data_IF_156542710546
#
_entry.id   IF_156542710546
#
_cell.length_a   1.000
_cell.length_b   1.000
_cell.length_c   1.000
_cell.angle_alpha   90.00
_cell.angle_beta   90.00
_cell.angle_gamma   90.00
#
_symmetry.space_group_name_H-M   'P 1'
#
loop_
_entity.id
_entity.type
_entity.pdbx_description
1 polymer ?
#
# COMPACT_ATOMS: atom_id res chain seq x y z
N UNK A 1 18.25 20.93 -25.63
CA UNK A 1 17.12 20.16 -24.71
C UNK A 1 17.60 19.46 -23.54
N UNK A 2 17.63 19.50 -22.78
CA UNK A 2 18.55 19.03 -20.91
C UNK A 2 17.25 17.89 -21.02
N UNK A 3 18.83 16.72 -21.31
CA UNK A 3 17.85 15.24 -20.81
C UNK A 3 18.52 14.68 -19.80
N UNK A 4 17.64 14.32 -18.50
CA UNK A 4 18.11 14.23 -17.26
C UNK A 4 18.41 12.46 -17.18
N UNK A 5 19.52 12.33 -16.68
CA UNK A 5 20.11 10.85 -17.35
C UNK A 5 19.62 9.57 -16.13
N UNK A 6 18.88 10.39 -15.00
CA UNK A 6 18.98 9.97 -13.87
C UNK A 6 17.42 10.37 -13.04
N UNK A 7 16.62 11.19 -13.08
CA UNK A 7 15.56 11.45 -12.92
C UNK A 7 14.89 12.10 -13.70
N UNK A 8 13.68 11.20 -13.86
CA UNK A 8 12.26 11.54 -14.59
C UNK A 8 11.46 13.02 -13.73
N UNK A 9 11.36 13.64 -14.47
CA UNK A 9 9.95 14.97 -14.47
C UNK A 9 8.81 14.47 -14.47
N UNK A 10 8.20 13.27 -15.05
CA UNK A 10 7.04 13.02 -16.07
C UNK A 10 6.00 12.73 -14.74
N UNK A 11 4.75 13.42 -14.69
CA UNK A 11 4.06 13.19 -13.53
C UNK A 11 3.27 11.74 -14.35
N UNK A 12 2.96 10.93 -13.50
CA UNK A 12 2.53 9.42 -13.76
C UNK A 12 1.21 9.21 -13.09
N UNK A 13 0.75 10.55 -12.38
CA UNK A 13 -0.45 10.34 -12.07
C UNK A 13 -1.50 10.58 -12.97
N UNK A 14 -2.90 9.72 -12.87
CA UNK A 14 -3.96 9.35 -13.51
C UNK A 14 -4.58 9.36 -13.12
N UNK A 15 -5.47 10.13 -12.37
CA UNK A 15 -6.82 10.41 -11.77
C UNK A 15 -8.12 9.60 -12.68
N UNK A 16 -7.90 9.58 -14.05
CA UNK A 16 -9.12 8.91 -14.99
C UNK A 16 -9.13 7.60 -15.23
N UNK A 17 -8.21 7.08 -14.15
CA UNK A 17 -8.39 5.67 -14.08
C UNK A 17 -9.20 5.07 -13.22
N UNK A 18 -9.01 5.86 -11.95
CA UNK A 18 -9.72 5.55 -10.92
C UNK A 18 -11.07 4.95 -10.77
N UNK A 19 -11.82 5.45 -11.41
CA UNK A 19 -13.57 5.30 -11.36
C UNK A 19 -13.58 3.88 -12.06
N UNK A 20 -12.79 3.45 -13.22
CA UNK A 20 -12.81 1.91 -13.60
C UNK A 20 -11.95 1.02 -12.90
N UNK A 21 -10.52 1.29 -12.35
CA UNK A 21 -9.94 0.58 -11.57
C UNK A 21 -11.00 0.79 -10.14
N UNK A 22 -11.58 1.39 -9.62
CA UNK A 22 -12.53 1.20 -7.70
C UNK A 22 -13.81 -0.01 -8.55
N UNK A 23 -14.05 0.15 -9.58
CA UNK A 23 -15.50 -0.48 -9.56
C UNK A 23 -15.15 -1.91 -9.86
N UNK A 24 -13.62 -2.09 -10.69
CA UNK A 24 -13.16 -3.39 -10.80
C UNK A 24 -12.89 -3.99 -9.56
N UNK A 25 -12.07 -3.22 -8.24
CA UNK A 25 -12.05 -3.76 -7.47
C UNK A 25 -13.24 -3.89 -6.31
N UNK A 26 -14.52 -3.22 -6.97
CA UNK A 26 -15.33 -3.30 -5.68
C UNK A 26 -15.85 -5.01 -6.38
N UNK A 27 -16.08 -5.29 -7.51
CA UNK A 27 -16.88 -6.12 -7.87
C UNK A 27 -15.91 -7.70 -7.65
N UNK A 28 -14.67 -7.37 -7.35
CA UNK A 28 -13.87 -8.69 -6.53
C UNK A 28 -14.49 -8.85 -5.00
N UNK A 29 -15.20 -7.63 -4.30
CA UNK A 29 -15.35 -7.87 -2.80
C UNK A 29 -16.60 -9.17 -3.00
N UNK A 30 -17.71 -8.86 -3.68
CA UNK A 30 -18.70 -10.03 -4.00
C UNK A 30 -17.78 -11.47 -3.83
N UNK A 31 -17.11 -11.77 -4.51
CA UNK A 31 -16.19 -13.25 -5.05
C UNK A 31 -15.43 -13.32 -4.07
N UNK A 32 -14.76 -12.83 -3.14
CA UNK A 32 -14.01 -12.81 -1.93
C UNK A 32 -15.10 -12.98 -0.77
N UNK A 33 -15.61 -12.72 -0.60
CA UNK A 33 -16.85 -11.65 0.09
C UNK A 33 -16.66 -10.93 1.95
N UNK A 34 -16.07 -9.89 0.74
CA UNK A 34 -15.68 -8.59 1.53
C UNK A 34 -16.48 -7.37 1.51
N UNK A 35 -16.47 -6.38 2.17
CA UNK A 35 -17.17 -5.40 2.01
C UNK A 35 -16.16 -4.31 2.04
N UNK A 36 -14.71 -3.89 2.14
CA UNK A 36 -14.05 -3.28 1.53
C UNK A 36 -12.52 -4.13 1.19
N UNK A 37 -11.55 -3.52 1.18
CA UNK A 37 -10.26 -3.73 0.76
C UNK A 37 -9.20 -2.53 1.70
N UNK A 38 -8.21 -2.88 2.15
CA UNK A 38 -7.01 -2.07 2.47
C UNK A 38 -6.10 -1.86 1.61
N UNK A 39 -5.17 -0.95 1.29
CA UNK A 39 -4.53 -0.77 -0.20
C UNK A 39 -3.38 -0.14 0.52
N UNK A 40 -2.28 -0.24 1.21
CA UNK A 40 -1.14 0.73 1.85
C UNK A 40 0.09 1.32 0.73
N UNK A 41 0.74 2.17 0.66
CA UNK A 41 1.79 2.43 0.01
C UNK A 41 2.57 1.00 0.83
N UNK A 42 2.72 0.01 -0.06
CA UNK A 42 4.29 -0.89 0.38
C UNK A 42 4.51 -2.14 -0.40
N UNK A 43 5.29 -2.61 0.09
CA UNK A 43 5.64 -4.22 -0.62
C UNK A 43 5.50 -5.19 0.28
N UNK A 44 6.19 -6.11 0.10
CA UNK A 44 6.15 -7.35 1.17
C UNK A 44 7.72 -7.48 1.78
N UNK A 45 8.44 -6.39 1.60
CA UNK A 45 9.84 -6.16 2.37
C UNK A 45 9.91 -4.66 3.04
N UNK A 46 8.79 -3.93 3.10
CA UNK A 46 8.54 -2.68 3.92
C UNK A 46 9.53 -1.56 2.75
N UNK A 47 9.72 -1.57 1.95
CA UNK A 47 10.60 -0.82 1.22
C UNK A 47 10.37 0.73 1.53
N UNK A 48 11.05 1.59 1.10
CA UNK A 48 10.74 2.99 1.44
C UNK A 48 10.68 3.28 -0.33
N UNK A 49 10.97 2.94 -1.77
CA UNK A 49 10.75 2.85 -2.40
C UNK A 49 10.26 1.50 -3.36
N UNK A 50 8.64 1.62 -3.17
CA UNK A 50 8.12 0.56 -4.06
C UNK A 50 8.36 0.19 -5.21
N UNK A 51 8.63 -0.99 -6.08
CA UNK A 51 9.04 -1.02 -7.12
C UNK A 51 7.35 -1.30 -8.24
N UNK A 52 7.93 -1.05 -9.51
CA UNK A 52 6.68 -0.17 -10.17
C UNK A 52 5.46 -1.45 -9.73
N UNK A 53 6.19 -2.68 -10.46
CA UNK A 53 4.83 -3.99 -10.04
C UNK A 53 3.94 -3.97 -8.42
N UNK A 54 4.62 -3.18 -7.67
CA UNK A 54 4.10 -3.28 -6.89
C UNK A 54 3.39 -1.84 -5.97
N UNK A 55 3.23 -1.07 -6.75
CA UNK A 55 2.65 0.45 -6.39
C UNK A 55 1.06 0.29 -6.78
N UNK A 56 0.48 -0.66 -5.71
CA UNK A 56 -0.93 -0.92 -5.78
C UNK A 56 -1.70 0.26 -5.59
N UNK A 57 -1.29 1.11 -4.39
CA UNK A 57 -2.18 2.57 -4.14
C UNK A 57 -1.90 3.44 -5.30
N UNK A 58 -0.94 3.84 -5.91
CA UNK A 58 -0.97 4.34 -7.42
C UNK A 58 -1.42 3.79 -8.42
N UNK A 59 -1.35 2.75 -9.14
CA UNK A 59 -2.25 2.16 -9.56
C UNK A 59 -3.55 2.40 -9.81
N UNK A 60 -4.15 2.02 -8.64
CA UNK A 60 -5.36 2.04 -7.50
C UNK A 60 -6.17 3.38 -7.80
N UNK A 61 -5.23 4.62 -7.42
CA UNK A 61 -6.01 5.55 -7.20
C UNK A 61 -5.30 6.90 -7.89
N UNK A 62 -4.35 6.74 -8.61
CA UNK A 62 -3.35 7.58 -8.99
C UNK A 62 -2.59 8.69 -8.23
N UNK A 63 -2.66 8.35 -7.17
CA UNK A 63 -1.75 9.09 -6.11
C UNK A 63 -0.28 8.28 -5.85
N UNK A 64 0.44 9.14 -6.24
CA UNK A 64 2.39 8.82 -6.54
C UNK A 64 2.97 9.32 -5.31
N UNK A 65 2.51 9.72 -3.88
CA UNK A 65 3.39 9.99 -3.08
C UNK A 65 3.96 8.83 -2.02
N UNK A 66 5.23 8.90 -1.25
CA UNK A 66 5.68 7.66 -1.17
C UNK A 66 5.23 7.06 0.28
N UNK A 67 4.04 7.76 1.08
CA UNK A 67 3.66 7.23 1.95
C UNK A 67 1.83 7.31 1.65
N UNK A 68 1.20 6.49 1.54
CA UNK A 68 0.02 6.25 1.87
C UNK A 68 -1.16 5.26 2.58
N UNK A 69 -2.12 5.14 2.42
CA UNK A 69 -2.98 4.01 2.35
C UNK A 69 -4.30 4.61 1.79
N UNK A 70 -4.83 3.74 0.99
CA UNK A 70 -6.60 3.26 1.03
C UNK A 70 -7.03 2.76 1.86
N UNK A 71 -8.01 2.74 2.18
CA UNK A 71 -9.14 2.65 2.33
C UNK A 71 -10.58 2.25 1.27
N UNK A 72 -10.72 1.19 1.03
CA UNK A 72 -12.11 1.27 -0.18
C UNK A 72 -13.13 0.24 0.61
N UNK A 73 -14.18 1.04 0.26
CA UNK A 73 -15.52 0.07 0.79
C UNK A 73 -16.27 -0.01 -0.01
N UNK A 74 -17.33 -1.10 -0.04
CA UNK A 74 -18.54 -1.29 -1.03
C UNK A 74 -19.06 0.50 -1.72
N UNK A 75 -19.55 1.74 -1.34
CA UNK A 75 -20.22 3.07 -1.16
C UNK A 75 -19.14 4.00 -1.24
N UNK A 76 -17.76 4.01 -0.51
CA UNK A 76 -17.13 4.97 -0.11
C UNK A 76 -15.67 4.59 -0.44
N UNK A 77 -14.50 5.62 -0.54
CA UNK A 77 -12.80 5.18 -0.11
C UNK A 77 -12.68 6.71 0.42
N UNK A 78 -11.73 5.83 1.68
CA UNK A 78 -10.77 7.29 1.77
C UNK A 78 -9.17 6.86 1.62
N UNK A 79 -8.66 8.15 1.14
CA UNK A 79 -7.17 7.97 1.35
C UNK A 79 -6.52 8.74 2.23
N UNK A 80 -5.27 8.04 2.88
CA UNK A 80 -4.59 8.80 4.01
C UNK A 80 -3.37 9.11 3.62
N UNK A 81 -2.78 10.26 4.16
CA UNK A 81 -1.71 11.30 3.48
C UNK A 81 -0.82 11.55 4.82
N UNK A 82 0.41 11.47 4.78
CA UNK A 82 1.08 12.85 5.68
C UNK A 82 1.07 14.00 4.84
N UNK A 83 1.22 15.01 5.67
CA UNK A 83 1.25 16.35 5.49
C UNK A 83 2.15 17.04 4.26
N UNK A 84 2.93 16.35 4.26
CA UNK A 84 3.66 16.59 2.79
C UNK A 84 3.35 15.95 1.47
N UNK A 85 1.86 15.38 1.38
CA UNK A 85 1.02 15.46 0.29
C UNK A 85 -0.15 15.68 0.36
N UNK A 86 -0.79 16.39 1.38
CA UNK A 86 -2.14 17.22 1.35
C UNK A 86 -2.73 17.93 0.17
N UNK A 87 -1.59 19.02 -0.65
CA UNK A 87 -1.95 19.19 -1.45
C UNK A 87 -2.04 18.10 -2.29
N UNK A 88 -0.72 17.68 -2.90
CA UNK A 88 -1.04 16.39 -3.95
C UNK A 88 -1.55 15.48 -3.88
N UNK A 89 -2.19 15.16 -3.24
CA UNK A 89 -3.47 13.76 -3.21
C UNK A 89 -4.49 14.54 -3.82
N UNK A 90 -5.02 16.23 -4.02
CA UNK A 90 -6.31 16.32 -3.85
C UNK A 90 -6.16 16.18 -5.34
N UNK A 91 -4.85 16.87 -6.19
CA UNK A 91 -4.83 17.06 -7.37
C UNK A 91 -4.45 15.39 -8.29
N UNK A 92 -3.93 14.44 -7.63
CA UNK A 92 -3.70 13.62 -8.38
C UNK A 92 -4.76 12.04 -8.02
N UNK A 93 -5.64 12.38 -7.25
CA UNK A 93 -7.12 11.25 -6.86
C UNK A 93 -8.10 11.80 -7.51
N UNK A 94 -9.60 10.99 -8.39
CA UNK A 94 -10.51 11.22 -8.20
C UNK A 94 -11.24 11.87 -6.95
N UNK A 95 -11.46 12.90 -6.55
CA UNK A 95 -12.34 13.21 -5.31
C UNK A 95 -13.93 12.73 -5.22
N UNK A 96 -14.22 12.61 -6.60
CA UNK A 96 -15.74 11.90 -6.18
C UNK A 96 -15.77 10.30 -5.99
N UNK A 97 -14.16 9.97 -5.70
CA UNK A 97 -14.45 8.41 -5.29
C UNK A 97 -13.82 8.49 -3.44
N UNK A 98 -12.60 9.12 -3.68
CA UNK A 98 -11.63 9.53 -2.78
C UNK A 98 -11.98 10.62 -1.64
N UNK A 99 -12.12 10.27 -0.81
CA UNK A 99 -12.04 11.30 0.41
C UNK A 99 -10.34 11.28 0.93
N UNK A 100 -9.90 12.34 0.47
CA UNK A 100 -8.47 12.71 1.21
C UNK A 100 -8.53 12.86 2.69
N UNK A 101 -7.86 12.52 3.54
CA UNK A 101 -8.06 12.32 4.69
C UNK A 101 -6.68 12.80 5.43
N UNK A 102 -5.86 13.42 6.08
CA UNK A 102 -4.76 13.86 6.79
C UNK A 102 -4.63 13.08 8.11
N UNK A 103 -3.89 12.43 8.21
CA UNK A 103 -3.11 11.33 9.22
C UNK A 103 -3.40 12.11 11.08
N UNK A 104 -2.69 13.15 10.44
CA UNK A 104 -2.90 14.17 11.52
C UNK A 104 -3.55 14.50 12.55
N UNK A 105 -5.41 14.65 11.41
CA UNK A 105 -6.86 14.73 12.00
C UNK A 105 -7.53 13.22 12.58
N UNK A 106 -7.26 12.53 11.31
CA UNK A 106 -7.88 11.46 11.22
C UNK A 106 -7.60 10.09 11.04
N UNK A 107 -6.86 9.09 12.02
CA UNK A 107 -6.19 8.47 12.28
C UNK A 107 -7.09 6.79 10.98
N UNK A 108 -6.53 6.38 10.78
CA UNK A 108 -7.21 5.04 9.25
C UNK A 108 -8.25 4.06 10.02
N UNK A 109 -7.83 3.99 11.78
CA UNK A 109 -8.44 3.35 12.90
C UNK A 109 -9.77 3.76 13.07
N UNK A 110 -9.65 5.24 13.42
CA UNK A 110 -11.00 6.05 13.73
C UNK A 110 -11.71 6.27 12.57
N UNK A 111 -11.60 6.19 11.07
CA UNK A 111 -12.05 6.84 10.27
C UNK A 111 -12.68 4.92 10.19
N UNK A 112 -12.00 4.04 10.42
CA UNK A 112 -12.75 2.68 10.50
C UNK A 112 -13.83 2.48 11.59
N UNK A 113 -13.81 2.95 12.54
CA UNK A 113 -14.76 2.91 13.61
C UNK A 113 -16.45 3.82 12.85
N UNK A 114 -16.13 4.80 12.35
CA UNK A 114 -16.94 5.26 11.75
C UNK A 114 -17.72 5.48 10.74
N UNK A 115 -16.78 4.46 9.52
CA UNK A 115 -17.53 4.15 8.80
C UNK A 115 -17.96 2.69 7.94
N UNK A 116 -17.45 2.07 9.06
CA UNK A 116 -17.76 0.16 8.79
C UNK A 116 -19.14 0.19 9.31
N UNK A 117 -19.92 -0.79 8.86
CA UNK A 117 -21.20 -1.24 9.17
C UNK A 117 -20.99 -2.47 9.96
N UNK A 118 -21.42 -2.67 11.21
CA UNK A 118 -21.24 -3.79 11.82
C UNK A 118 -22.01 -5.39 10.74
N UNK A 119 -21.31 -6.18 10.87
CA UNK A 119 -20.99 -7.62 10.29
C UNK A 119 -20.00 -7.69 8.76
N UNK A 120 -19.87 -6.44 8.74
CA UNK A 120 -19.08 -5.94 7.80
C UNK A 120 -17.38 -6.88 7.71
N UNK A 121 -17.11 -7.33 6.46
CA UNK A 121 -15.60 -8.00 6.37
C UNK A 121 -15.01 -7.15 5.69
N UNK A 122 -13.93 -6.77 6.19
CA UNK A 122 -12.94 -5.93 5.88
C UNK A 122 -11.36 -6.70 5.38
N UNK A 123 -11.28 -6.75 4.12
CA UNK A 123 -9.89 -7.37 3.34
C UNK A 123 -8.61 -6.56 3.34
N UNK A 124 -7.45 -7.05 3.97
CA UNK A 124 -6.11 -7.09 3.59
C UNK A 124 -5.30 -8.13 3.16
N UNK A 125 -4.02 -7.51 2.37
CA UNK A 125 -3.56 -8.58 1.98
C UNK A 125 -1.85 -8.70 3.22
N UNK A 126 -1.99 -9.81 4.13
CA UNK A 126 -1.34 -9.80 4.73
C UNK A 126 0.44 -9.96 4.82
N UNK A 127 1.06 -9.79 3.60
CA UNK A 127 2.30 -9.59 3.08
C UNK A 127 2.33 -7.55 3.16
N UNK A 128 1.53 -7.16 3.13
CA UNK A 128 1.45 -5.55 3.01
C UNK A 128 1.34 -4.45 3.99
N UNK A 129 1.68 -5.90 5.23
CA UNK A 129 1.23 -5.23 6.09
C UNK A 129 1.51 -5.27 7.79
N UNK A 130 2.65 -4.77 8.71
CA UNK A 130 3.41 -5.24 9.40
C UNK A 130 2.64 -5.96 10.47
N UNK A 131 2.83 -6.87 11.72
CA UNK A 131 2.25 -7.60 12.48
C UNK A 131 1.49 -6.48 13.38
N UNK A 132 2.08 -5.49 13.88
CA UNK A 132 1.30 -4.41 14.43
C UNK A 132 0.85 -3.52 14.28
N UNK A 133 0.77 -3.51 12.77
CA UNK A 133 -0.29 -2.66 12.13
C UNK A 133 -1.66 -3.04 11.86
N UNK A 134 -1.60 -5.09 12.02
CA UNK A 134 -2.81 -5.71 12.05
C UNK A 134 -3.64 -5.53 13.23
N UNK A 135 -2.45 -5.70 13.90
CA UNK A 135 -3.05 -5.76 15.14
C UNK A 135 -3.61 -4.57 15.76
N UNK A 136 -3.44 -3.16 15.49
CA UNK A 136 -4.24 -2.25 15.40
C UNK A 136 -5.49 -1.90 14.15
N UNK A 137 -5.06 -2.25 13.40
CA UNK A 137 -6.42 -2.00 12.30
C UNK A 137 -7.58 -3.21 12.93
N UNK A 138 -7.13 -4.41 13.29
CA UNK A 138 -8.16 -5.60 13.68
C UNK A 138 -9.22 -4.97 15.42
N UNK A 139 -8.33 -4.18 15.92
CA UNK A 139 -9.22 -3.82 17.27
C UNK A 139 -10.39 -2.45 16.96
N UNK A 140 -9.82 -2.12 15.81
CA UNK A 140 -10.47 -0.65 15.46
C UNK A 140 -11.86 -0.98 14.81
N UNK A 141 -11.33 -2.06 14.10
CA UNK A 141 -12.32 -2.82 13.08
C UNK A 141 -13.63 -3.51 13.72
N UNK A 142 -12.97 -4.32 14.95
CA UNK A 142 -13.61 -5.11 16.10
C UNK A 142 -14.78 -4.05 16.80
N UNK A 143 -14.08 -2.84 17.05
CA UNK A 143 -14.98 -1.62 18.03
C UNK A 143 -15.97 -1.38 17.07
N UNK A 144 -15.57 -1.77 15.86
CA UNK A 144 -16.88 -1.12 14.57
C UNK A 144 -18.63 -2.58 14.49
N UNK A 145 -17.87 -3.19 14.83
CA UNK A 145 -19.01 -4.66 15.12
C UNK A 145 -18.75 -5.72 13.33
N UNK A 146 -17.23 -5.07 12.90
CA UNK A 146 -16.69 -5.70 11.66
C UNK A 146 -15.58 -6.50 12.16
N UNK A 147 -14.82 -7.38 11.19
CA UNK A 147 -14.12 -8.37 10.93
C UNK A 147 -12.78 -8.05 10.19
N UNK A 148 -11.92 -7.90 10.48
CA UNK A 148 -10.42 -7.84 9.41
C UNK A 148 -9.76 -8.65 8.89
N UNK A 149 -10.01 -9.41 7.60
CA UNK A 149 -9.56 -10.65 7.13
C UNK A 149 -8.58 -10.53 6.42
N UNK A 150 -7.98 -11.52 6.25
CA UNK A 150 -6.68 -11.61 5.28
C UNK A 150 -6.75 -12.67 4.41
N UNK A 151 -6.80 -11.83 3.33
CA UNK A 151 -6.82 -12.41 1.79
C UNK A 151 -5.40 -13.58 1.33
N UNK A 152 -5.81 -14.73 1.03
CA UNK A 152 -5.14 -15.42 0.16
C UNK A 152 -4.13 -14.65 -1.25
N UNK A 153 -4.91 -13.89 -1.83
CA UNK A 153 -4.36 -13.01 -2.61
C UNK A 153 -4.94 -11.77 -2.61
N UNK A 154 -3.83 -10.86 -3.76
CA UNK A 154 -4.59 -9.14 -3.48
C UNK A 154 -5.25 -9.13 -4.49
N UNK A 155 -6.57 -8.84 -4.41
CA UNK A 155 -7.51 -8.24 -5.39
C UNK A 155 -7.30 -7.41 -6.52
N UNK A 156 -6.55 -6.40 -6.08
CA UNK A 156 -5.49 -5.63 -7.47
C UNK A 156 -4.99 -6.39 -8.41
N UNK A 157 -4.53 -7.85 -7.88
CA UNK A 157 -3.62 -8.40 -9.25
C UNK A 157 -4.37 -8.73 -9.90
N UNK A 158 -5.46 -9.33 -9.40
CA UNK A 158 -6.67 -9.92 -10.74
C UNK A 158 -6.63 -8.96 -11.82
N UNK A 159 -7.11 -7.46 -11.08
CA UNK A 159 -7.40 -6.68 -12.19
C UNK A 159 -6.49 -5.45 -12.70
N UNK A 160 -5.14 -5.77 -12.49
CA UNK A 160 -4.49 -4.94 -12.94
C UNK A 160 -3.53 -6.01 -13.98
N UNK A 161 -4.34 -6.23 -14.92
CA UNK A 161 -3.73 -6.55 -16.43
C UNK A 161 -2.86 -6.46 -17.12
N UNK A 162 -1.63 -5.42 -17.02
CA UNK A 162 -0.86 -4.63 -17.38
C UNK A 162 0.09 -4.60 -16.03
N UNK A 163 0.26 -4.85 -15.90
CA UNK A 163 1.08 -5.25 -14.31
C UNK A 163 2.33 -5.30 -14.69
N UNK A 164 3.46 -4.18 -14.51
CA UNK A 164 4.96 -4.31 -14.99
C UNK A 164 5.72 -5.42 -14.38
N UNK A 165 6.81 -6.75 -14.88
CA UNK A 165 7.65 -7.37 -14.26
C UNK A 165 8.31 -6.95 -13.00
N UNK A 166 8.28 -7.44 -12.00
CA UNK A 166 9.65 -7.62 -10.74
C UNK A 166 10.77 -7.37 -11.85
N UNK A 167 11.17 -6.44 -10.51
CA UNK A 167 12.26 -5.55 -11.22
C UNK A 167 13.82 -6.69 -10.98
N UNK A 168 14.21 -7.53 -12.32
CA UNK A 168 15.76 -8.11 -11.94
C UNK A 168 16.50 -7.59 -12.05
N UNK A 169 17.29 -7.15 -11.97
CA UNK A 169 18.79 -6.94 -11.47
C UNK A 169 19.97 -7.69 -11.41
N UNK A 170 21.03 -7.28 -11.76
CA UNK A 170 22.14 -7.95 -11.82
C UNK A 170 22.75 -7.69 -10.20
N UNK A 171 23.68 -9.09 -9.49
CA UNK A 171 23.71 -8.96 -8.15
C UNK A 171 25.27 -8.90 -8.52
N UNK A 172 25.96 -8.28 -7.36
CA UNK A 172 27.55 -8.20 -7.65
C UNK A 172 27.86 -8.65 -5.90
N UNK A 173 29.24 -9.27 -5.78
CA UNK A 173 29.21 -9.33 -4.51
C UNK A 173 30.39 -7.91 -4.18
N UNK A 174 30.14 -7.59 -2.94
CA UNK A 174 30.20 -6.24 -1.94
C UNK A 174 32.20 -6.77 -2.01
N UNK A 175 32.84 -5.94 -2.42
CA UNK A 175 34.01 -6.18 -2.20
C UNK A 175 34.36 -5.97 -0.59
N UNK A 176 35.66 -6.73 -0.08
CA UNK A 176 36.10 -7.28 1.04
C UNK A 176 36.68 -5.84 1.67
N UNK A 177 37.22 -5.39 0.78
CA UNK A 177 37.93 -4.22 0.90
C UNK A 177 37.05 -3.01 1.22
N UNK A 178 35.83 -2.78 1.08
CA UNK A 178 34.83 -1.69 0.96
C UNK A 178 34.08 -2.18 2.75
N UNK A 179 33.75 -3.60 2.36
CA UNK A 179 32.36 -4.09 3.66
C UNK A 179 33.07 -4.09 5.03
N UNK A 180 34.88 -3.79 5.28
CA UNK A 180 35.81 -4.54 6.42
C UNK A 180 35.52 -5.74 7.22
N UNK A 181 33.97 -6.24 6.81
CA UNK A 181 34.03 -7.49 7.40
C UNK A 181 33.56 -8.61 6.25
N UNK A 182 33.68 -9.91 6.55
CA UNK A 182 33.53 -10.72 5.53
C UNK A 182 31.49 -11.44 5.93
N UNK A 183 31.32 -11.98 5.27
CA UNK A 183 29.86 -12.75 5.73
C UNK A 183 29.78 -13.82 6.25
N UNK A 184 31.10 -14.53 6.58
CA UNK A 184 30.96 -15.98 7.86
C UNK A 184 31.20 -15.10 9.04
N UNK A 185 31.90 -13.87 9.23
CA UNK A 185 32.19 -13.30 10.63
C UNK A 185 30.74 -12.72 10.64
N UNK A 186 30.39 -11.72 10.07
CA UNK A 186 28.92 -11.07 9.84
C UNK A 186 27.96 -12.00 10.40
N UNK A 187 27.89 -13.37 9.93
CA UNK A 187 26.55 -14.58 10.41
C UNK A 187 27.10 -14.74 11.88
N UNK A 188 28.61 -14.87 12.20
CA UNK A 188 28.89 -16.21 13.59
C UNK A 188 28.73 -14.99 14.53
N UNK A 189 28.71 -13.56 14.27
CA UNK A 189 28.30 -12.84 15.13
C UNK A 189 27.00 -12.00 15.59
N UNK A 190 26.11 -12.33 14.13
CA UNK A 190 24.48 -12.58 14.27
C UNK A 190 24.16 -13.69 15.26
N UNK A 191 24.88 -14.90 15.20
CA UNK A 191 24.00 -15.99 15.71
C UNK A 191 24.77 -15.89 17.58
N UNK A 192 26.14 -14.99 17.83
CA UNK A 192 26.43 -14.82 19.19
C UNK A 192 25.28 -14.40 19.78
N UNK A 193 24.64 -13.13 19.13
CA UNK A 193 23.95 -12.46 20.09
C UNK A 193 22.56 -12.64 20.34
N UNK A 194 22.07 -14.02 19.64
CA UNK A 194 20.79 -14.78 19.56
C UNK A 194 21.34 -15.76 20.94
N UNK A 195 22.17 -15.93 22.01
CA UNK A 195 22.55 -17.11 22.46
C UNK A 195 22.67 -18.19 21.38
#
# INVERSE_FOLDING_TARGET
>A
MFESLYQSFEDRADPSQGAIRIAALRAEFARLGLDGFLVPRADEHQNEYVAACEERLAWLSGFTGSAGLAIVLKASAAIFVDGRYSLRVKDQVDLSLFKPEALTETSPQDWLKTNLSPGARLGYDPWLHTPRRVKCLGKATQAAGAELVAVEQNPIDAIWTDRPPPPLGKISLHGLRFAGENAKRKLARAAAALG
#
